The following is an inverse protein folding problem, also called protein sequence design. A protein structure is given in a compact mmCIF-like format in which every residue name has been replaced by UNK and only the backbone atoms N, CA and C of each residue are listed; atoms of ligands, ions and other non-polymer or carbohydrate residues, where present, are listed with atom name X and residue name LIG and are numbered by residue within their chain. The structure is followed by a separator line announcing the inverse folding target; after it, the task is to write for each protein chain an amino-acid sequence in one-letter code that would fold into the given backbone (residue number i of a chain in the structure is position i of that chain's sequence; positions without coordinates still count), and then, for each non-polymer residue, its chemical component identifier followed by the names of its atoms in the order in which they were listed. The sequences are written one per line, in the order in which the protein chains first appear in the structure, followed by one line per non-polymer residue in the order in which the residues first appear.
data_IF_986795748712
#
_entry.id   IF_986795748712
#
_cell.length_a   1.000
_cell.length_b   1.000
_cell.length_c   1.000
_cell.angle_alpha   90.00
_cell.angle_beta   90.00
_cell.angle_gamma   90.00
#
_symmetry.space_group_name_H-M   'P 1'
#
loop_
_entity.id
_entity.type
_entity.pdbx_description
1 polymer ?
#
# COMPACT_ATOMS: atom_id res chain seq x y z
N UNK A 1 25.05 21.00 16.99
CA UNK A 1 23.67 20.74 16.46
C UNK A 1 23.13 19.06 16.87
N UNK A 2 22.19 19.19 17.72
CA UNK A 2 22.22 17.56 18.27
C UNK A 2 21.38 16.85 17.03
N UNK A 3 21.46 16.17 16.74
CA UNK A 3 20.68 15.14 15.91
C UNK A 3 19.35 14.59 16.29
N UNK A 4 18.74 14.40 15.43
CA UNK A 4 17.10 13.67 15.74
C UNK A 4 18.25 12.26 15.93
N UNK A 5 17.05 12.18 17.12
CA UNK A 5 16.99 10.11 17.14
C UNK A 5 16.47 9.77 16.39
N UNK A 6 16.99 8.56 15.63
CA UNK A 6 16.98 7.88 14.39
C UNK A 6 16.12 6.59 14.93
N UNK A 7 17.07 6.29 16.24
CA UNK A 7 17.03 4.59 16.62
C UNK A 7 16.53 5.02 17.88
N UNK A 8 15.63 4.22 18.58
CA UNK A 8 15.93 3.46 19.79
C UNK A 8 17.06 3.40 20.68
N UNK A 9 17.40 3.83 21.94
CA UNK A 9 18.81 3.73 22.38
C UNK A 9 18.83 2.32 23.02
N UNK A 10 17.41 1.78 23.39
CA UNK A 10 17.43 0.62 24.11
C UNK A 10 17.62 -0.57 23.11
N UNK A 11 16.71 -0.75 21.88
CA UNK A 11 16.61 -1.78 21.05
C UNK A 11 16.80 -1.51 19.97
N UNK A 12 17.79 -0.11 19.58
CA UNK A 12 17.69 -0.32 18.37
C UNK A 12 16.86 0.08 17.10
N UNK A 13 15.39 -0.03 17.42
CA UNK A 13 14.66 -0.06 16.83
C UNK A 13 14.45 1.18 16.02
N UNK A 14 14.19 1.23 14.54
CA UNK A 14 14.11 2.93 13.97
C UNK A 14 12.88 3.58 14.17
N UNK A 15 13.24 4.70 15.10
CA UNK A 15 12.36 5.49 14.88
C UNK A 15 12.23 6.43 13.65
N UNK A 16 10.65 5.73 12.80
CA UNK A 16 10.10 6.56 11.74
C UNK A 16 9.93 8.07 12.42
N UNK A 17 10.76 9.29 11.39
CA UNK A 17 9.90 10.68 11.66
C UNK A 17 8.90 10.73 10.99
N UNK A 18 7.97 9.40 10.55
CA UNK A 18 6.82 9.86 9.90
C UNK A 18 5.66 10.58 11.05
N UNK A 19 4.46 10.72 9.90
CA UNK A 19 3.10 11.57 10.70
C UNK A 19 2.63 10.52 11.30
N UNK A 20 3.01 9.32 11.56
CA UNK A 20 2.76 8.09 12.39
C UNK A 20 2.89 7.87 14.04
N UNK A 21 2.65 7.58 14.92
CA UNK A 21 2.98 6.91 16.29
C UNK A 21 3.39 5.65 16.48
N UNK A 22 2.37 4.58 15.14
CA UNK A 22 2.82 3.34 15.22
C UNK A 22 3.75 2.21 15.04
N UNK A 23 5.27 3.24 15.40
CA UNK A 23 6.06 2.40 15.09
C UNK A 23 6.46 2.84 17.02
N UNK A 24 6.09 3.96 17.81
CA UNK A 24 5.82 4.06 19.01
C UNK A 24 4.86 3.01 20.10
N UNK A 25 5.10 2.52 20.87
CA UNK A 25 4.42 2.38 22.14
C UNK A 25 3.31 2.70 22.41
N UNK A 26 3.74 4.55 23.41
CA UNK A 26 2.99 5.17 23.68
C UNK A 26 3.70 5.96 23.09
N UNK A 27 2.61 7.88 23.47
CA UNK A 27 3.47 9.29 22.67
C UNK A 27 4.99 8.93 23.89
N UNK A 28 5.94 9.18 22.49
CA UNK A 28 7.22 9.60 22.84
C UNK A 28 7.56 8.04 23.68
N UNK A 29 7.24 7.11 23.62
CA UNK A 29 7.68 6.05 24.36
C UNK A 29 7.99 4.60 23.39
N UNK A 30 8.69 4.15 22.84
CA UNK A 30 9.32 2.68 22.04
C UNK A 30 8.71 1.85 22.53
N UNK A 31 7.88 0.94 21.79
CA UNK A 31 7.18 -0.26 22.01
C UNK A 31 8.61 -1.52 23.03
N UNK A 32 9.53 -0.69 22.81
CA UNK A 32 10.94 -1.46 24.06
C UNK A 32 10.12 -0.98 25.13
N UNK A 33 9.56 -0.01 26.06
CA UNK A 33 9.31 0.73 26.97
C UNK A 33 10.10 1.88 27.40
N UNK A 34 11.16 2.40 26.49
CA UNK A 34 11.53 3.00 26.46
C UNK A 34 11.22 4.93 26.10
N UNK A 35 11.05 5.30 27.38
CA UNK A 35 10.53 6.72 26.93
C UNK A 35 11.61 7.77 26.33
N UNK A 36 11.59 8.00 25.27
CA UNK A 36 11.97 9.23 24.81
C UNK A 36 12.02 10.91 24.88
N UNK A 37 11.04 10.91 25.89
CA UNK A 37 10.71 12.37 26.34
C UNK A 37 10.05 11.70 28.20
N UNK A 38 10.40 13.02 28.82
CA UNK A 38 9.78 11.81 30.37
C UNK A 38 9.17 13.75 30.65
N UNK A 39 7.76 13.63 30.62
CA UNK A 39 6.98 14.92 30.92
C UNK A 39 6.77 15.07 32.41
N UNK A 40 7.14 13.96 33.44
CA UNK A 40 6.69 14.17 34.77
C UNK A 40 7.16 15.28 35.80
N UNK A 41 8.11 15.87 34.69
CA UNK A 41 8.91 17.06 35.86
C UNK A 41 8.38 18.23 35.48
N UNK A 42 8.75 18.73 33.99
CA UNK A 42 8.17 20.21 33.17
C UNK A 42 7.04 19.71 32.51
N UNK A 43 6.01 20.01 32.37
CA UNK A 43 5.08 20.46 31.79
C UNK A 43 6.15 21.41 30.35
N UNK A 44 5.02 21.52 28.81
CA UNK A 44 5.37 22.48 27.87
C UNK A 44 6.04 23.91 28.37
N UNK A 45 5.85 24.39 29.42
CA UNK A 45 6.06 25.47 29.80
C UNK A 45 7.55 25.99 30.17
N UNK A 46 8.99 25.36 30.17
CA UNK A 46 10.10 24.94 30.01
C UNK A 46 10.56 25.20 28.05
N UNK A 47 10.07 24.76 27.55
CA UNK A 47 10.29 24.97 26.06
C UNK A 47 9.80 26.77 25.93
N UNK A 48 10.70 27.12 26.12
CA UNK A 48 10.87 28.70 25.63
C UNK A 48 12.10 29.02 24.20
N UNK A 49 12.14 28.03 23.23
CA UNK A 49 12.85 28.07 22.10
C UNK A 49 11.67 28.40 20.68
N UNK A 50 11.82 29.49 20.62
CA UNK A 50 10.91 30.01 19.47
C UNK A 50 12.02 29.34 18.29
N UNK A 51 11.34 27.90 17.60
CA UNK A 51 11.62 27.14 17.05
C UNK A 51 11.52 28.26 15.66
N UNK A 52 12.40 27.88 14.33
CA UNK A 52 12.11 28.73 13.16
C UNK A 52 11.38 27.31 12.02
N UNK A 53 10.47 27.18 11.63
CA UNK A 53 9.83 26.12 11.02
C UNK A 53 9.85 26.52 9.36
N UNK A 54 11.44 26.16 9.04
CA UNK A 54 11.80 26.04 7.39
C UNK A 54 11.06 25.45 6.24
N UNK A 55 10.37 24.41 6.67
CA UNK A 55 9.50 23.54 5.55
C UNK A 55 8.32 24.57 5.72
N UNK A 56 8.53 25.16 4.53
CA UNK A 56 7.29 25.38 3.96
C UNK A 56 5.90 25.03 3.96
N UNK A 57 6.31 23.65 3.51
CA UNK A 57 4.61 22.79 3.67
C UNK A 57 4.20 23.05 4.92
N UNK A 58 4.94 22.75 5.86
CA UNK A 58 4.59 22.33 7.31
C UNK A 58 4.33 23.92 7.90
N UNK A 59 5.12 24.97 7.88
CA UNK A 59 4.65 26.26 7.87
C UNK A 59 3.12 26.40 7.05
N UNK A 60 3.28 26.63 6.11
CA UNK A 60 1.73 26.33 5.14
C UNK A 60 0.27 25.39 6.01
N UNK A 61 0.98 24.10 6.24
CA UNK A 61 -0.08 23.28 7.12
C UNK A 61 -0.69 24.27 8.37
N UNK A 62 0.22 24.93 9.14
CA UNK A 62 -0.06 25.44 10.42
C UNK A 62 -0.59 27.07 10.52
N UNK A 63 -0.09 27.48 9.03
CA UNK A 63 -0.75 28.57 9.08
C UNK A 63 -2.14 28.76 8.74
N UNK A 64 -2.66 27.76 7.69
CA UNK A 64 -3.58 27.60 7.31
C UNK A 64 -4.98 26.31 7.30
N UNK A 65 -3.89 25.42 8.08
CA UNK A 65 -5.04 24.26 8.35
C UNK A 65 -6.63 24.60 8.47
N UNK A 66 -6.87 25.55 9.66
CA UNK A 66 -8.33 26.17 9.86
C UNK A 66 -8.93 26.61 8.64
N UNK A 67 -7.98 26.84 7.64
CA UNK A 67 -9.03 28.24 6.61
C UNK A 67 -8.91 27.30 5.40
N UNK A 68 -8.26 26.07 5.32
CA UNK A 68 -8.20 25.65 3.79
C UNK A 68 -9.19 24.52 3.66
N UNK A 69 -9.04 23.36 5.19
CA UNK A 69 -10.11 22.95 5.24
C UNK A 69 -10.97 22.38 5.72
N UNK A 70 -12.25 22.45 5.81
CA UNK A 70 -13.73 22.79 6.22
C UNK A 70 -13.92 21.90 7.31
N UNK A 71 -14.15 22.19 8.29
CA UNK A 71 -14.39 21.32 9.82
C UNK A 71 -14.64 19.75 9.62
N UNK A 72 -15.09 19.69 8.28
CA UNK A 72 -15.94 18.53 8.03
C UNK A 72 -14.96 17.49 7.15
N UNK A 73 -14.02 17.82 6.67
CA UNK A 73 -13.48 17.35 5.59
C UNK A 73 -11.87 16.27 6.47
N UNK A 74 -11.53 15.17 5.87
CA UNK A 74 -10.61 14.26 6.59
C UNK A 74 -9.64 14.03 5.68
N UNK A 75 -8.56 13.40 6.12
CA UNK A 75 -7.69 13.04 5.28
C UNK A 75 -7.11 11.63 5.65
N UNK A 76 -6.96 10.52 4.83
CA UNK A 76 -7.02 9.06 4.85
C UNK A 76 -5.43 8.73 4.28
N UNK A 77 -4.64 8.22 4.87
CA UNK A 77 -3.22 8.61 3.92
C UNK A 77 -2.38 7.57 4.77
N UNK A 78 -1.90 6.74 3.76
CA UNK A 78 -0.50 5.83 4.27
C UNK A 78 0.24 6.54 5.12
N UNK A 79 0.49 6.80 6.60
CA UNK A 79 1.35 7.34 7.24
C UNK A 79 2.93 7.26 6.97
N UNK A 80 3.55 6.28 6.40
CA UNK A 80 4.83 5.47 6.09
C UNK A 80 4.72 6.11 5.06
N UNK A 81 4.35 6.53 3.90
CA UNK A 81 4.25 6.91 2.47
C UNK A 81 4.13 8.15 2.64
N UNK A 82 3.09 8.62 2.90
CA UNK A 82 2.38 10.12 2.71
C UNK A 82 3.68 11.13 3.42
N UNK A 83 3.56 12.22 2.17
CA UNK A 83 4.33 13.34 2.62
C UNK A 83 3.11 14.60 2.99
N UNK A 84 3.56 15.81 3.90
CA UNK A 84 3.04 16.83 4.20
C UNK A 84 2.63 17.54 2.92
N UNK A 85 3.57 17.64 1.58
CA UNK A 85 3.55 18.47 0.43
C UNK A 85 2.38 17.71 -0.37
N UNK A 86 1.76 16.70 -0.28
CA UNK A 86 0.98 15.92 -1.20
C UNK A 86 -0.39 16.29 -0.76
N UNK A 87 -0.30 16.58 0.85
CA UNK A 87 -2.12 17.65 1.48
C UNK A 87 -2.17 18.24 0.54
N UNK A 88 -1.72 18.96 -0.07
CA UNK A 88 -1.79 20.42 -1.52
C UNK A 88 -2.32 20.18 -2.52
N UNK A 89 -1.58 18.70 -3.15
CA UNK A 89 -2.20 18.24 -4.41
C UNK A 89 -3.76 18.12 -4.89
N UNK A 90 -3.87 19.12 -6.41
CA UNK A 90 -5.78 18.27 -6.78
C UNK A 90 -5.25 17.39 -7.72
N UNK A 91 -6.17 16.83 -7.45
CA UNK A 91 -6.76 15.56 -8.17
C UNK A 91 -7.97 15.44 -7.48
N UNK A 92 -8.85 14.99 -8.45
CA UNK A 92 -10.35 14.27 -8.46
C UNK A 92 -10.93 13.06 -8.70
N UNK A 93 -11.42 12.27 -7.94
CA UNK A 93 -12.50 11.28 -8.75
C UNK A 93 -13.69 11.12 -8.34
N UNK A 94 -14.52 11.08 -8.99
CA UNK A 94 -16.29 11.19 -7.93
C UNK A 94 -16.59 9.99 -7.25
N UNK A 95 -17.01 9.77 -6.34
CA UNK A 95 -17.79 8.49 -5.89
C UNK A 95 -19.06 8.26 -6.03
N UNK A 96 -19.58 7.42 -6.04
CA UNK A 96 -21.05 7.64 -5.89
C UNK A 96 -21.26 6.20 -4.59
N UNK A 97 -21.57 7.01 -3.62
CA UNK A 97 -22.03 6.50 -2.13
C UNK A 97 -23.34 5.78 -2.79
N UNK A 98 -23.62 4.83 -2.54
CA UNK A 98 -24.95 3.61 -2.54
C UNK A 98 -25.35 3.82 -1.00
N UNK A 99 -25.85 4.89 -0.51
CA UNK A 99 -26.46 4.44 0.64
C UNK A 99 -27.68 3.67 0.66
N UNK A 100 -26.86 2.16 0.63
CA UNK A 100 -28.22 1.20 1.14
C UNK A 100 -28.33 1.15 2.29
N UNK A 101 -30.28 1.42 2.66
CA UNK A 101 -30.83 1.71 3.90
C UNK A 101 -30.57 -0.54 4.26
N UNK A 102 -29.65 -1.03 4.46
CA UNK A 102 -29.64 -1.64 4.79
C UNK A 102 -30.10 -1.97 6.39
N UNK A 103 -31.14 -3.25 6.13
CA UNK A 103 -31.45 -3.39 7.86
C UNK A 103 -30.71 -4.53 8.51
N UNK A 104 -30.54 -3.98 9.84
CA UNK A 104 -29.70 -4.27 11.00
C UNK A 104 -28.78 -5.24 11.05
N UNK A 105 -28.25 -5.85 10.11
CA UNK A 105 -27.45 -7.45 10.12
C UNK A 105 -26.92 -7.87 8.83
N UNK A 106 -26.20 -6.64 8.64
CA UNK A 106 -25.25 -6.97 7.08
C UNK A 106 -23.78 -7.28 7.81
N UNK A 107 -23.85 -8.94 8.48
CA UNK A 107 -22.87 -9.08 9.71
C UNK A 107 -21.34 -8.57 8.80
N UNK A 108 -20.50 -8.40 10.07
CA UNK A 108 -18.77 -7.97 9.60
C UNK A 108 -18.23 -8.84 8.62
N UNK A 109 -19.29 -10.48 8.77
CA UNK A 109 -18.44 -11.42 7.67
C UNK A 109 -18.78 -11.04 6.57
N UNK A 110 -19.78 -10.77 6.27
CA UNK A 110 -20.94 -10.39 4.99
C UNK A 110 -19.52 -8.92 4.18
N UNK A 111 -19.40 -8.00 5.21
CA UNK A 111 -18.54 -7.46 4.53
C UNK A 111 -17.36 -7.39 4.34
N UNK A 112 -16.73 -8.63 5.44
CA UNK A 112 -15.28 -8.74 4.70
C UNK A 112 -15.44 -9.63 3.59
N UNK A 113 -15.96 -10.84 3.32
CA UNK A 113 -16.49 -11.80 2.15
C UNK A 113 -16.78 -10.21 0.67
N UNK A 114 -16.95 -9.47 0.75
CA UNK A 114 -17.57 -8.74 -0.30
C UNK A 114 -16.22 -7.46 -0.61
N UNK A 115 -15.32 -7.35 0.55
CA UNK A 115 -14.02 -6.87 0.42
C UNK A 115 -12.54 -7.46 -0.15
N UNK A 116 -13.33 -9.08 -0.20
CA UNK A 116 -12.08 -10.07 -0.47
C UNK A 116 -12.69 -10.35 -1.77
N UNK A 117 -13.79 -10.38 -2.17
CA UNK A 117 -14.44 -10.48 -3.72
C UNK A 117 -14.00 -9.17 -4.57
N UNK A 118 -13.91 -8.12 -4.13
CA UNK A 118 -13.92 -6.80 -4.68
C UNK A 118 -12.03 -6.66 -4.69
N UNK A 119 -11.52 -6.98 -3.79
CA UNK A 119 -10.14 -7.07 -3.84
C UNK A 119 -9.58 -7.45 -4.73
N UNK A 120 -10.26 -8.99 -5.06
CA UNK A 120 -9.82 -10.04 -6.05
C UNK A 120 -9.87 -9.76 -7.18
N UNK A 121 -11.33 -9.30 -7.69
CA UNK A 121 -11.20 -8.68 -9.07
C UNK A 121 -10.28 -7.23 -9.36
N UNK A 122 -10.00 -6.79 -8.25
CA UNK A 122 -9.32 -5.19 -8.53
C UNK A 122 -7.84 -5.76 -9.13
N UNK A 123 -7.56 -6.74 -8.26
CA UNK A 123 -6.27 -7.68 -8.59
C UNK A 123 -5.86 -8.26 -9.97
N UNK A 124 -7.15 -8.98 -10.63
CA UNK A 124 -7.56 -9.52 -11.24
C UNK A 124 -7.31 -8.67 -12.49
N UNK A 125 -7.93 -7.80 -12.84
CA UNK A 125 -7.78 -6.55 -13.86
C UNK A 125 -6.35 -5.93 -13.84
N UNK A 126 -5.73 -5.76 -12.76
CA UNK A 126 -4.06 -5.75 -12.77
C UNK A 126 -3.73 -6.67 -13.18
N UNK A 127 -3.27 -7.65 -12.76
CA UNK A 127 -2.93 -8.89 -13.54
C UNK A 127 -3.16 -9.31 -14.87
N UNK A 128 -4.47 -8.79 -15.19
CA UNK A 128 -4.46 -9.01 -16.55
C UNK A 128 -3.70 -7.59 -17.48
N UNK A 129 -3.94 -6.75 -16.82
CA UNK A 129 -3.40 -5.49 -17.61
C UNK A 129 -1.50 -6.06 -17.66
N UNK A 130 -0.96 -6.04 -16.61
CA UNK A 130 0.29 -6.70 -16.56
C UNK A 130 0.72 -7.63 -17.88
N UNK A 131 -0.10 -9.18 -17.60
CA UNK A 131 0.37 -9.68 -19.09
C UNK A 131 0.18 -9.23 -20.34
N UNK A 132 -1.53 -8.08 -20.13
CA UNK A 132 -1.93 -8.21 -21.69
C UNK A 132 -1.16 -6.91 -22.31
N UNK A 133 -0.86 -5.91 -21.51
CA UNK A 133 0.35 -4.27 -21.47
C UNK A 133 1.48 -4.79 -21.79
N UNK A 134 1.73 -4.67 -20.76
CA UNK A 134 3.36 -4.74 -20.18
C UNK A 134 4.18 -5.78 -20.30
N UNK A 135 3.36 -7.32 -20.61
CA UNK A 135 3.89 -8.55 -21.31
C UNK A 135 4.16 -9.10 -22.07
N UNK A 136 2.93 -8.78 -22.87
CA UNK A 136 2.26 -8.94 -24.18
C UNK A 136 3.03 -10.10 -24.86
N UNK A 137 4.53 -9.61 -24.87
CA UNK A 137 5.27 -10.50 -25.78
C UNK A 137 6.26 -11.56 -25.33
N UNK A 138 5.86 -11.86 -23.75
CA UNK A 138 6.35 -12.63 -22.98
C UNK A 138 5.16 -13.61 -22.06
N UNK A 139 4.27 -13.70 -22.84
CA UNK A 139 3.12 -15.06 -22.72
C UNK A 139 4.36 -16.50 -22.53
N UNK A 140 4.40 -16.84 -23.68
CA UNK A 140 5.18 -18.18 -23.34
C UNK A 140 6.45 -18.26 -22.52
N UNK A 141 7.12 -16.81 -22.12
CA UNK A 141 8.63 -17.12 -21.22
C UNK A 141 7.71 -17.53 -20.19
N UNK A 142 6.70 -16.60 -19.25
CA UNK A 142 5.83 -17.19 -18.34
C UNK A 142 5.26 -18.26 -18.38
N UNK A 143 4.64 -18.68 -19.14
CA UNK A 143 4.18 -20.19 -18.93
C UNK A 143 5.51 -21.29 -19.25
N UNK A 144 6.68 -20.97 -19.87
CA UNK A 144 7.95 -21.79 -19.43
C UNK A 144 7.96 -21.98 -18.12
N UNK A 145 8.72 -21.19 -17.80
CA UNK A 145 8.89 -20.96 -16.04
C UNK A 145 7.94 -21.57 -15.36
N UNK A 146 6.64 -21.36 -15.23
CA UNK A 146 5.62 -21.47 -14.49
C UNK A 146 5.32 -23.03 -14.40
N UNK A 147 5.46 -23.63 -15.60
CA UNK A 147 5.17 -25.24 -15.65
C UNK A 147 6.78 -25.74 -15.45
N UNK A 148 7.69 -25.33 -15.03
CA UNK A 148 8.88 -26.10 -15.21
C UNK A 148 9.46 -26.62 -16.72
N UNK A 149 8.92 -26.24 -17.91
CA UNK A 149 9.37 -26.97 -18.81
C UNK A 149 10.85 -26.92 -18.81
N UNK A 150 11.21 -28.39 -19.60
CA UNK A 150 12.72 -28.50 -19.83
C UNK A 150 12.78 -28.60 -21.64
N UNK A 151 14.15 -28.30 -22.09
CA UNK A 151 14.42 -28.82 -23.16
C UNK A 151 14.99 -30.39 -23.50
N UNK A 152 14.67 -30.62 -24.45
CA UNK A 152 14.19 -32.14 -24.92
C UNK A 152 15.93 -33.06 -24.46
N UNK A 153 17.24 -32.45 -23.83
CA UNK A 153 18.34 -32.90 -22.94
C UNK A 153 17.87 -32.56 -22.17
N UNK A 154 16.64 -32.45 -21.40
CA UNK A 154 16.23 -32.38 -19.83
C UNK A 154 17.04 -31.16 -19.11
N UNK A 155 17.53 -29.72 -19.48
CA UNK A 155 18.07 -29.11 -19.22
C UNK A 155 16.69 -27.88 -19.21
N UNK A 156 16.81 -27.34 -18.27
CA UNK A 156 16.13 -26.18 -18.21
C UNK A 156 16.20 -24.56 -18.73
N UNK A 157 15.72 -23.96 -19.10
CA UNK A 157 15.74 -23.10 -20.39
C UNK A 157 16.10 -21.61 -19.63
N UNK A 158 17.11 -21.13 -20.00
CA UNK A 158 17.50 -19.62 -19.28
C UNK A 158 15.85 -19.29 -18.91
N UNK A 159 16.35 -18.48 -17.97
CA UNK A 159 14.92 -17.87 -17.33
C UNK A 159 14.89 -16.22 -17.76
N UNK A 160 13.77 -15.85 -18.48
CA UNK A 160 13.51 -14.73 -19.60
C UNK A 160 13.06 -13.88 -17.78
N UNK A 161 13.53 -12.32 -17.65
CA UNK A 161 13.47 -11.46 -16.87
C UNK A 161 12.39 -10.87 -16.39
N UNK A 162 11.37 -10.65 -17.57
CA UNK A 162 9.95 -10.14 -17.89
C UNK A 162 9.10 -11.73 -17.34
N UNK A 163 9.80 -12.79 -17.48
CA UNK A 163 8.94 -13.83 -16.62
C UNK A 163 9.10 -13.85 -15.40
N UNK A 164 10.42 -13.74 -14.88
CA UNK A 164 10.71 -13.57 -13.38
C UNK A 164 9.98 -12.66 -12.73
N UNK A 165 9.77 -11.28 -13.14
CA UNK A 165 9.23 -10.52 -12.10
C UNK A 165 7.86 -10.45 -11.91
N UNK A 166 7.32 -11.04 -13.31
CA UNK A 166 5.79 -11.07 -13.18
C UNK A 166 5.41 -12.77 -12.17
N UNK A 167 6.15 -13.28 -12.18
CA UNK A 167 6.18 -14.57 -11.27
C UNK A 167 6.05 -14.41 -9.59
N UNK A 168 7.31 -13.96 -9.68
CA UNK A 168 8.03 -13.97 -8.07
C UNK A 168 7.09 -12.21 -7.75
N UNK A 169 6.31 -11.57 -8.39
CA UNK A 169 5.59 -10.44 -7.97
C UNK A 169 4.32 -10.96 -7.62
N UNK A 170 3.93 -12.03 -8.57
CA UNK A 170 2.55 -12.60 -8.35
C UNK A 170 1.97 -13.63 -7.29
N UNK A 171 3.69 -14.44 -6.95
CA UNK A 171 3.55 -14.90 -5.71
C UNK A 171 3.72 -14.42 -4.27
N UNK A 172 4.79 -13.48 -4.54
CA UNK A 172 5.00 -12.58 -3.23
C UNK A 172 3.86 -11.96 -2.70
N UNK A 173 2.91 -10.94 -3.76
CA UNK A 173 1.52 -10.39 -3.61
C UNK A 173 0.04 -11.23 -2.98
N UNK A 174 0.38 -12.40 -3.45
CA UNK A 174 -0.39 -13.42 -3.04
C UNK A 174 -0.07 -14.35 -1.54
N UNK A 175 0.85 -13.93 -1.54
CA UNK A 175 1.76 -15.06 -0.71
C UNK A 175 1.42 -16.22 -0.85
N UNK A 176 1.89 -16.88 -2.09
CA UNK A 176 1.70 -18.33 -2.53
C UNK A 176 2.60 -19.13 -2.26
N UNK A 177 2.95 -20.43 -1.84
CA UNK A 177 3.46 -21.20 -0.84
C UNK A 177 4.54 -21.42 -2.21
N UNK A 178 3.59 -21.62 -3.52
CA UNK A 178 5.06 -22.23 -4.61
C UNK A 178 5.00 -21.16 -5.66
N UNK A 179 5.93 -20.77 -6.77
CA UNK A 179 5.60 -20.23 -8.23
C UNK A 179 5.35 -20.81 -9.29
N UNK A 180 5.33 -22.24 -9.29
CA UNK A 180 4.68 -22.62 -10.40
C UNK A 180 3.54 -23.75 -10.12
N UNK A 181 3.15 -24.43 -10.95
CA UNK A 181 1.83 -24.96 -10.93
C UNK A 181 1.63 -26.56 -11.12
N UNK A 182 1.28 -26.82 -9.91
CA UNK A 182 1.62 -28.69 -9.79
C UNK A 182 0.67 -28.99 -10.36
N UNK A 183 -0.52 -28.14 -10.16
CA UNK A 183 -2.32 -28.38 -10.38
C UNK A 183 -3.19 -26.95 -10.90
N UNK A 184 -4.01 -27.54 -11.21
CA UNK A 184 -5.15 -26.36 -12.19
C UNK A 184 -6.05 -25.87 -10.78
N UNK A 185 -5.83 -26.37 -9.42
CA UNK A 185 -6.11 -25.74 -8.51
C UNK A 185 -5.35 -24.51 -7.97
N UNK A 186 -4.58 -24.51 -8.27
CA UNK A 186 -3.23 -23.62 -8.02
C UNK A 186 -3.42 -22.68 -8.57
N UNK A 187 -3.51 -22.09 -9.56
CA UNK A 187 -4.27 -21.04 -10.80
C UNK A 187 -5.13 -20.30 -9.68
N UNK A 188 -5.78 -20.79 -8.53
CA UNK A 188 -7.06 -20.15 -8.33
C UNK A 188 -6.28 -19.29 -7.21
N UNK A 189 -7.43 -17.98 -7.01
CA UNK A 189 -6.49 -17.51 -5.74
C UNK A 189 -6.83 -18.30 -4.65
N UNK A 190 -6.01 -17.54 -3.33
CA UNK A 190 -6.37 -18.58 -2.30
C UNK A 190 -7.41 -18.29 -1.63
N UNK A 191 -8.06 -19.27 -1.03
CA UNK A 191 -9.74 -19.14 -0.38
C UNK A 191 -9.08 -18.07 0.53
N UNK A 192 -10.89 -17.27 1.08
CA UNK A 192 -11.27 -17.00 2.14
C UNK A 192 -11.37 -18.15 2.89
N UNK A 193 -10.20 -18.35 3.87
CA UNK A 193 -11.17 -19.62 4.72
C UNK A 193 -11.81 -18.82 5.81
N UNK A 194 -13.10 -19.48 5.80
CA UNK A 194 -13.75 -19.06 7.42
C UNK A 194 -13.54 -17.39 7.78
N UNK A 195 -12.91 -16.58 7.35
CA UNK A 195 -13.07 -15.24 7.43
C UNK A 195 -12.11 -14.27 8.04
N UNK A 196 -10.96 -15.39 8.14
CA UNK A 196 -9.17 -15.04 8.24
C UNK A 196 -8.88 -14.18 7.06
N UNK A 197 -9.13 -14.07 6.38
CA UNK A 197 -8.20 -13.45 4.93
C UNK A 197 -9.62 -12.24 4.41
N UNK A 198 -9.20 -10.94 4.84
CA UNK A 198 -10.18 -9.33 4.44
C UNK A 198 -9.68 -10.04 3.14
N UNK A 199 -8.85 -9.71 2.47
CA UNK A 199 -8.18 -9.41 1.10
C UNK A 199 -7.32 -10.45 0.20
N UNK A 200 -7.31 -10.35 -1.02
CA UNK A 200 -6.20 -11.45 -1.73
C UNK A 200 -5.03 -10.87 -1.65
N UNK A 201 -4.58 -9.41 -1.88
CA UNK A 201 -3.22 -8.74 -1.88
C UNK A 201 -2.77 -9.16 -0.15
N UNK A 202 -2.32 -10.59 0.03
CA UNK A 202 -1.68 -10.73 1.23
C UNK A 202 -0.64 -9.97 1.91
N UNK A 203 0.18 -9.62 0.94
CA UNK A 203 1.64 -9.06 0.93
C UNK A 203 1.20 -7.08 1.39
N UNK A 204 -0.09 -6.77 1.59
CA UNK A 204 -0.59 -5.38 1.81
C UNK A 204 -1.94 -5.60 2.83
N UNK A 205 -2.39 -6.61 3.47
CA UNK A 205 -2.86 -7.13 4.17
C UNK A 205 -3.23 -6.02 5.34
N UNK A 206 -2.03 -5.68 6.51
CA UNK A 206 -2.01 -4.91 7.05
C UNK A 206 -2.59 -3.80 7.01
N UNK A 207 -1.99 -3.23 5.97
CA UNK A 207 -2.04 -2.07 5.60
C UNK A 207 -3.59 -1.70 4.86
N UNK A 208 -3.74 -2.43 4.74
CA UNK A 208 -5.79 -2.10 4.14
C UNK A 208 -6.49 -2.27 5.16
N UNK A 209 -6.25 -3.12 6.62
CA UNK A 209 -6.81 -3.24 7.82
C UNK A 209 -7.04 -2.12 8.09
N UNK A 210 -5.75 -1.30 8.26
CA UNK A 210 -5.14 -0.25 9.15
C UNK A 210 -6.11 1.00 8.58
N UNK A 211 -6.07 1.43 7.05
CA UNK A 211 -6.55 2.08 5.91
C UNK A 211 -8.60 1.98 6.21
N UNK A 212 -8.72 0.49 5.96
CA UNK A 212 -10.25 0.58 6.59
C UNK A 212 -10.53 0.71 8.19
N UNK A 213 -9.96 0.56 9.03
CA UNK A 213 -10.53 0.90 10.44
C UNK A 213 -9.64 2.37 10.97
N UNK A 214 -9.30 3.02 9.96
CA UNK A 214 -9.06 4.37 10.30
C UNK A 214 -9.94 5.35 9.16
N UNK A 215 -10.24 4.72 8.21
CA UNK A 215 -11.62 5.32 7.10
C UNK A 215 -13.55 5.17 8.28
N UNK A 216 -12.91 4.26 8.95
CA UNK A 216 -14.21 3.75 9.77
C UNK A 216 -14.30 4.71 10.82
N UNK A 217 -13.29 5.51 11.37
CA UNK A 217 -13.21 6.60 12.60
C UNK A 217 -13.15 7.61 12.29
N UNK A 218 -13.40 7.65 10.83
CA UNK A 218 -13.16 9.47 10.04
C UNK A 218 -14.74 9.90 9.47
N UNK A 219 -15.85 8.59 10.02
CA UNK A 219 -16.78 9.09 8.79
C UNK A 219 -18.20 8.43 10.55
N UNK A 220 -19.36 9.67 9.80
CA UNK A 220 -20.09 9.22 10.36
C UNK A 220 -20.95 8.03 10.37
N UNK A 221 -20.85 7.43 9.77
CA UNK A 221 -21.81 6.06 9.14
C UNK A 221 -20.95 4.44 9.64
N UNK A 222 -21.78 3.51 10.06
CA UNK A 222 -20.55 2.83 9.79
C UNK A 222 -20.05 2.31 8.39
N UNK A 223 -19.31 1.44 8.40
CA UNK A 223 -18.62 1.01 6.76
C UNK A 223 -19.33 0.47 6.32
N UNK A 224 -20.02 -0.32 6.84
CA UNK A 224 -20.60 -1.66 6.29
C UNK A 224 -22.03 -0.61 5.35
N UNK A 225 -22.37 0.69 5.55
CA UNK A 225 -23.04 1.71 5.45
C UNK A 225 -22.29 2.49 3.83
N UNK A 226 -21.45 1.88 4.26
CA UNK A 226 -20.18 3.29 2.43
C UNK A 226 -19.59 1.96 2.26
N UNK A 227 -19.79 0.71 1.96
CA UNK A 227 -19.04 -0.31 0.66
C UNK A 227 -18.66 0.20 -0.66
N UNK A 228 -19.32 1.34 -0.96
CA UNK A 228 -18.39 1.86 -2.78
C UNK A 228 -17.14 2.98 -2.30
N UNK A 229 -17.58 3.16 -1.24
CA UNK A 229 -16.16 4.67 -0.42
C UNK A 229 -14.68 3.81 -0.29
N UNK A 230 -15.23 2.51 0.73
CA UNK A 230 -14.06 1.60 0.92
C UNK A 230 -13.48 1.01 0.03
N UNK A 231 -14.60 0.41 -0.92
CA UNK A 231 -13.97 -0.31 -1.76
C UNK A 231 -12.85 0.36 -2.71
N UNK A 232 -13.33 1.79 -3.18
CA UNK A 232 -12.69 2.25 -3.96
C UNK A 232 -11.45 3.35 -3.72
N UNK A 233 -10.91 3.30 -2.16
CA UNK A 233 -9.95 3.84 -1.48
C UNK A 233 -9.36 2.36 -1.18
N UNK A 234 -9.52 1.17 -0.90
CA UNK A 234 -8.64 -0.08 -1.12
C UNK A 234 -8.16 -0.62 -2.36
N UNK A 235 -9.27 -0.34 -3.21
CA UNK A 235 -8.56 -0.53 -4.71
C UNK A 235 -7.92 0.27 -5.41
N UNK A 236 -8.01 1.41 -4.98
CA UNK A 236 -6.85 2.09 -5.72
C UNK A 236 -6.14 2.19 -4.90
N UNK A 237 -5.55 2.18 -3.43
CA UNK A 237 -4.55 1.98 -2.72
C UNK A 237 -3.93 0.65 -3.56
N UNK A 238 -5.04 -0.10 -3.72
CA UNK A 238 -4.11 -1.86 -4.42
C UNK A 238 -3.23 -1.83 -5.51
N UNK A 239 -4.11 -0.88 -6.23
CA UNK A 239 -3.91 -0.96 -7.82
C UNK A 239 -2.80 0.04 -8.02
N UNK A 240 -2.16 1.05 -6.98
CA UNK A 240 -0.76 1.76 -7.23
C UNK A 240 0.07 1.00 -6.81
N UNK A 241 0.05 0.72 -5.87
CA UNK A 241 0.99 -0.51 -4.72
C UNK A 241 1.49 -2.12 -5.14
N UNK A 242 0.52 -2.60 -6.08
CA UNK A 242 0.64 -3.57 -7.23
C UNK A 242 1.71 -3.22 -8.33
N UNK A 243 1.11 -2.22 -8.73
CA UNK A 243 2.36 -1.42 -9.86
C UNK A 243 2.86 -1.09 -9.71
N UNK A 244 3.23 -0.23 -8.61
CA UNK A 244 4.80 0.01 -7.96
C UNK A 244 5.74 -1.13 -8.02
N UNK A 245 5.38 -2.07 -7.05
CA UNK A 245 5.99 -3.22 -6.42
C UNK A 245 6.19 -4.24 -7.59
N UNK A 246 5.55 -4.16 -9.17
CA UNK A 246 6.09 -4.68 -10.40
C UNK A 246 6.95 -4.16 -10.86
N UNK A 247 6.87 -2.91 -11.12
CA UNK A 247 8.17 -1.69 -11.17
C UNK A 247 9.53 -2.39 -10.29
N UNK A 248 9.34 -2.40 -9.17
CA UNK A 248 10.91 -2.76 -8.16
C UNK A 248 11.16 -4.59 -8.75
N UNK A 249 9.92 -5.24 -9.01
CA UNK A 249 10.78 -6.52 -9.75
C UNK A 249 11.18 -6.72 -10.92
N UNK A 250 10.76 -5.89 -11.59
CA UNK A 250 11.50 -5.76 -13.35
C UNK A 250 12.71 -4.85 -12.42
N UNK A 251 12.99 -4.25 -12.14
CA UNK A 251 14.47 -3.19 -11.61
C UNK A 251 15.35 -4.60 -11.37
N UNK A 252 15.56 -5.60 -10.41
CA UNK A 252 15.63 -6.49 -10.37
C UNK A 252 15.94 -7.91 -11.19
N UNK A 253 15.38 -7.80 -11.89
CA UNK A 253 15.12 -9.27 -12.61
C UNK A 253 16.02 -10.03 -13.78
N UNK A 254 16.63 -8.86 -14.40
CA UNK A 254 17.85 -9.35 -15.12
C UNK A 254 18.79 -9.91 -14.68
N UNK A 255 19.68 -9.68 -13.43
CA UNK A 255 20.41 -10.02 -12.56
C UNK A 255 19.89 -11.21 -12.09
N UNK A 256 18.99 -10.96 -11.27
CA UNK A 256 18.25 -12.42 -10.38
C UNK A 256 18.14 -13.54 -11.61
N UNK A 257 17.40 -13.23 -12.51
CA UNK A 257 17.11 -14.43 -13.53
C UNK A 257 18.17 -15.44 -14.17
N UNK A 258 19.68 -14.42 -14.33
CA UNK A 258 20.38 -15.14 -14.82
C UNK A 258 21.36 -15.55 -13.89
N UNK A 259 21.45 -15.17 -12.67
CA UNK A 259 21.84 -16.09 -11.23
C UNK A 259 21.14 -16.84 -11.01
N UNK A 260 19.71 -17.51 -11.94
CA UNK A 260 18.37 -18.13 -11.11
C UNK A 260 18.79 -18.29 -9.43
N UNK A 261 18.09 -17.13 -9.38
CA UNK A 261 18.24 -16.45 -7.71
C UNK A 261 17.00 -16.10 -7.63
N UNK A 262 16.01 -15.91 -6.09
CA UNK A 262 15.41 -15.74 -5.14
C UNK A 262 16.07 -14.22 -4.86
N UNK A 263 15.76 -13.03 -4.92
CA UNK A 263 15.92 -12.02 -3.76
C UNK A 263 15.69 -12.67 -2.31
N UNK A 264 16.66 -12.15 -1.02
CA UNK A 264 16.24 -12.39 0.61
C UNK A 264 15.42 -11.73 1.14
N UNK A 265 14.27 -12.28 1.98
CA UNK A 265 12.79 -11.22 2.17
C UNK A 265 13.51 -9.58 2.80
N UNK A 266 14.87 -9.81 3.19
CA UNK A 266 15.72 -8.43 3.58
C UNK A 266 15.10 -7.45 1.73
N UNK A 267 15.78 -7.98 1.06
CA UNK A 267 15.79 -6.92 -0.37
C UNK A 267 14.35 -6.87 -0.54
N UNK A 268 13.09 -8.13 -0.59
CA UNK A 268 11.63 -8.11 -0.39
C UNK A 268 11.20 -6.99 0.10
N UNK A 269 11.30 -7.20 1.07
CA UNK A 269 10.90 -5.60 2.41
C UNK A 269 11.37 -4.25 1.64
N UNK A 270 12.53 -4.59 1.38
CA UNK A 270 12.70 -2.89 0.75
C UNK A 270 12.11 -2.78 -0.06
N UNK A 271 11.87 -3.69 -1.33
CA UNK A 271 11.04 -3.61 -2.62
C UNK A 271 9.71 -2.91 -2.09
N UNK A 272 9.03 -3.65 -0.82
CA UNK A 272 7.85 -2.94 -0.20
C UNK A 272 8.00 -1.90 -0.19
N UNK A 273 8.32 -1.51 0.95
CA UNK A 273 8.62 -0.32 1.46
C UNK A 273 8.49 1.01 0.32
N UNK A 274 9.92 0.91 -0.49
CA UNK A 274 9.71 1.14 -1.77
C UNK A 274 8.80 1.75 -2.40
N UNK A 275 7.85 0.58 -2.39
CA UNK A 275 6.29 0.41 -3.45
C UNK A 275 5.21 1.46 -2.73
N UNK A 276 5.41 1.74 -1.35
CA UNK A 276 4.21 2.16 -0.76
C UNK A 276 3.55 3.32 -1.43
N UNK A 277 2.67 3.66 -2.05
CA UNK A 277 1.99 4.54 -2.75
C UNK A 277 1.81 5.78 -1.95
N UNK A 278 2.57 6.99 -3.06
CA UNK A 278 2.21 8.41 -1.90
C UNK A 278 0.89 8.72 -1.89
N UNK A 279 0.09 8.72 -1.65
CA UNK A 279 -1.62 8.77 -1.73
C UNK A 279 -1.94 9.47 -0.85
N UNK A 280 -2.99 10.38 -0.90
CA UNK A 280 -3.85 10.95 -0.11
C UNK A 280 -5.27 10.97 -0.28
N UNK A 281 -6.27 10.58 0.31
CA UNK A 281 -8.06 10.59 0.46
C UNK A 281 -8.16 11.66 1.26
N UNK A 282 -9.08 12.77 0.42
CA UNK A 282 -9.64 13.30 1.03
C UNK A 282 -11.28 13.32 0.97
N UNK A 283 -11.69 13.12 2.08
CA UNK A 283 -13.45 13.10 1.95
C UNK A 283 -13.70 14.05 3.20
N UNK A 284 -15.32 13.42 3.50
CA UNK A 284 -16.02 14.39 4.45
C UNK A 284 -16.47 13.60 5.27
N UNK A 285 -16.43 14.07 6.55
CA UNK A 285 -17.03 13.37 8.10
C UNK A 285 -18.24 12.76 7.79
N UNK A 286 -19.43 14.04 7.51
CA UNK A 286 -20.68 13.47 6.93
C UNK A 286 -20.69 13.11 5.75
N UNK A 287 -21.52 11.94 5.52
CA UNK A 287 -21.30 10.94 4.06
C UNK A 287 -22.85 11.28 3.28
N UNK A 288 -23.27 12.20 1.81
CA UNK A 288 -23.96 12.31 1.46
C UNK A 288 -24.03 10.98 0.64
N UNK A 289 -25.37 10.88 -0.33
CA UNK A 289 -25.62 10.08 -1.18
C UNK A 289 -24.42 10.11 -2.21
N UNK A 290 -23.57 11.06 -2.63
CA UNK A 290 -22.53 11.52 -3.23
C UNK A 290 -21.31 11.69 -2.85
N UNK A 291 -20.56 11.51 -2.71
CA UNK A 291 -19.63 11.78 -2.22
C UNK A 291 -18.41 11.46 -2.83
N UNK A 292 -17.65 13.24 -3.18
CA UNK A 292 -16.13 13.66 -4.07
C UNK A 292 -15.33 13.18 -3.25
N UNK A 293 -14.55 12.19 -3.58
CA UNK A 293 -13.22 11.78 -2.38
C UNK A 293 -12.04 12.80 -3.70
N UNK A 294 -11.42 13.25 -3.00
CA UNK A 294 -10.14 14.03 -3.78
C UNK A 294 -9.21 12.97 -3.60
N UNK A 295 -8.11 12.83 -4.34
CA UNK A 295 -7.04 12.05 -3.95
C UNK A 295 -5.91 13.14 -4.80
N UNK A 296 -5.11 13.34 -3.58
CA UNK A 296 -3.28 13.96 -4.39
C UNK A 296 -2.51 12.90 -3.95
N UNK A 297 -2.03 12.53 -5.29
CA UNK A 297 -0.83 11.43 -5.66
C UNK A 297 0.31 12.15 -5.62
N UNK A 298 1.04 11.58 -5.67
CA UNK A 298 2.43 12.22 -6.05
C UNK A 298 3.05 10.98 -7.40
N UNK A 299 2.80 11.31 -8.52
CA UNK A 299 3.45 10.08 -9.62
C UNK A 299 4.90 10.71 -9.53
N UNK A 300 6.01 10.03 -8.79
CA UNK A 300 7.40 9.84 -8.79
C UNK A 300 7.80 8.21 -9.05
N UNK A 301 8.99 8.38 -9.83
CA UNK A 301 9.75 7.73 -10.27
C UNK A 301 9.45 5.93 -11.18
N UNK A 302 8.23 5.44 -11.23
CA UNK A 302 8.75 3.90 -11.55
C UNK A 302 7.86 4.13 -12.84
N UNK A 303 7.28 4.96 -13.45
CA UNK A 303 6.68 5.53 -14.94
C UNK A 303 8.08 6.02 -15.82
N UNK A 304 9.17 6.26 -15.28
CA UNK A 304 10.19 6.67 -16.55
C UNK A 304 11.19 5.59 -16.70
N UNK A 305 11.01 4.52 -16.32
CA UNK A 305 11.68 3.42 -16.71
C UNK A 305 11.15 2.48 -18.07
N UNK A 306 9.99 3.35 -17.92
CA UNK A 306 9.34 2.62 -19.42
C UNK A 306 9.45 2.95 -20.60
N UNK A 307 9.96 3.93 -20.93
CA UNK A 307 10.05 5.00 -22.27
C UNK A 307 11.84 4.79 -22.54
N UNK A 308 12.65 4.05 -22.14
CA UNK A 308 13.63 3.53 -22.52
C UNK A 308 14.10 2.33 -22.56
N UNK A 309 13.77 1.37 -22.40
CA UNK A 309 13.26 -0.57 -22.48
C UNK A 309 12.85 -0.81 -23.45
N UNK A 310 11.47 0.38 -23.83
CA UNK A 310 10.75 -0.67 -24.87
C UNK A 310 11.12 -0.18 -26.66
N UNK A 311 12.56 0.28 -26.74
CA UNK A 311 12.59 1.12 -28.61
C UNK A 311 13.86 0.01 -28.44
N UNK A 312 14.07 -1.10 -27.13
CA UNK A 312 15.29 -1.72 -27.88
C UNK A 312 15.01 -2.93 -28.19
#
# INVERSE_FOLDING_TARGET
MTELITQCPTCNKSIPFLISDKSLGNPFTCKCGNKLADFAGSQWSTWKYTFQITDECVKDWIERGDTKWGINDRLLFNPNSAEISTFYRKCSFTSRVHQHKTSELTSEIQLTKDLYEENKQCFKSIDKYIRNNLLCKHHNCIRVLQELRKLEEGEFQPICPYAYAYIFWRQTILNAQHFYITSKKEQQFPASKSGTRNFVTQLIEETLVDLRDRLSTQINLKVSDTPGLLSQVLNRYTTEFCLNYFYQWLSIAKENAAAIRVPSWTVVNKMMEHSQPIIVFKHRYEIENKQEVEIAMSYGLNQRVFEKDLVG
#
